data_IF_943747813580
#
_entry.id   IF_943747813580
#
_cell.length_a   1.000
_cell.length_b   1.000
_cell.length_c   1.000
_cell.angle_alpha   90.00
_cell.angle_beta   90.00
_cell.angle_gamma   90.00
#
_symmetry.space_group_name_H-M   'P 1'
#
loop_
_entity.id
_entity.type
_entity.pdbx_description
1 polymer ?
#
# COMPACT_ATOMS: atom_id res chain seq x y z
N UNK A 1 -17.95 -17.85 -5.86
CA UNK A 1 -17.43 -16.82 -4.74
C UNK A 1 -15.95 -16.53 -5.08
N UNK A 2 -15.09 -15.65 -5.14
CA UNK A 2 -13.92 -15.13 -5.54
C UNK A 2 -12.86 -14.99 -4.24
N UNK A 3 -11.61 -15.85 -4.55
CA UNK A 3 -10.47 -16.26 -3.57
C UNK A 3 -9.02 -15.74 -4.22
N UNK A 4 -8.55 -14.29 -3.75
CA UNK A 4 -7.59 -13.92 -3.78
C UNK A 4 -6.37 -13.89 -2.70
N UNK A 5 -5.33 -14.44 -3.32
CA UNK A 5 -3.86 -14.84 -1.85
C UNK A 5 -2.91 -13.98 -2.35
N UNK A 6 -2.54 -13.41 -1.93
CA UNK A 6 -1.52 -11.90 -2.20
C UNK A 6 -0.35 -12.15 -1.32
N UNK A 7 0.70 -13.17 -1.84
CA UNK A 7 2.39 -13.51 -1.16
C UNK A 7 3.20 -12.63 -1.17
N UNK A 8 3.66 -12.20 -0.37
CA UNK A 8 4.95 -10.90 0.16
C UNK A 8 6.04 -11.72 -0.50
N UNK A 9 6.87 -11.43 -1.32
CA UNK A 9 7.95 -11.86 -1.86
C UNK A 9 9.25 -11.20 -0.83
N UNK A 10 8.69 -9.89 -0.73
CA UNK A 10 9.55 -8.70 -0.78
C UNK A 10 8.99 -7.53 0.08
N UNK A 11 9.50 -6.99 1.57
CA UNK A 11 8.80 -5.84 2.17
C UNK A 11 9.69 -5.04 2.48
N UNK A 12 9.38 -3.97 2.58
CA UNK A 12 10.44 -2.26 2.82
C UNK A 12 9.30 -1.09 2.29
N UNK A 13 8.37 -1.22 2.90
CA UNK A 13 7.17 -0.42 3.30
C UNK A 13 5.61 -0.92 3.36
N UNK A 14 4.98 -0.53 2.56
CA UNK A 14 3.34 -1.84 3.13
C UNK A 14 3.21 -2.17 1.75
N UNK A 15 3.25 -3.65 1.91
CA UNK A 15 2.57 -4.94 1.58
C UNK A 15 1.44 -4.73 1.19
N UNK A 16 0.76 -4.52 2.15
CA UNK A 16 -0.87 -4.19 2.27
C UNK A 16 -1.31 -3.40 1.22
N UNK A 17 -0.80 -2.24 1.06
CA UNK A 17 -1.31 -1.10 0.17
C UNK A 17 -0.60 -2.27 -1.97
N UNK A 18 0.35 -2.44 -2.00
CA UNK A 18 1.09 -3.26 -2.57
C UNK A 18 -0.16 -4.92 -3.10
N UNK A 19 -0.63 -5.32 -1.90
CA UNK A 19 -1.87 -6.42 -1.99
C UNK A 19 -3.21 -5.67 -2.96
N UNK A 20 -2.86 -4.48 -1.95
CA UNK A 20 -4.45 -3.89 -3.20
C UNK A 20 -4.39 -3.84 -4.49
N UNK A 21 -3.05 -2.90 -4.89
CA UNK A 21 -2.70 -2.75 -6.29
C UNK A 21 -2.86 -4.04 -7.05
N UNK A 22 -1.73 -4.30 -6.54
CA UNK A 22 -1.45 -6.41 -7.40
C UNK A 22 -2.90 -7.50 -7.32
N UNK A 23 -3.93 -7.13 -5.97
CA UNK A 23 -5.51 -7.68 -6.04
C UNK A 23 -6.12 -7.04 -7.82
N UNK A 24 -6.13 -5.56 -7.51
CA UNK A 24 -6.64 -5.23 -8.94
C UNK A 24 -6.46 -4.93 -10.03
N UNK A 25 -5.07 -5.71 -10.29
CA UNK A 25 -4.48 -6.57 -11.50
C UNK A 25 -4.81 -7.57 -11.72
N UNK A 26 -4.75 -8.48 -10.74
CA UNK A 26 -5.06 -10.10 -11.17
C UNK A 26 -6.42 -10.41 -10.99
N UNK A 27 -7.50 -8.96 -10.65
CA UNK A 27 -9.08 -9.52 -11.09
C UNK A 27 -8.95 -9.31 -12.55
N UNK A 28 -8.61 -7.72 -12.72
CA UNK A 28 -8.57 -7.35 -14.57
C UNK A 28 -7.85 -8.29 -15.02
N UNK A 29 -6.82 -9.26 -15.31
CA UNK A 29 -6.32 -10.27 -15.54
C UNK A 29 -7.28 -11.90 -15.63
N UNK A 30 -7.48 -11.73 -14.54
CA UNK A 30 -8.79 -13.40 -14.34
C UNK A 30 -10.38 -12.87 -14.83
N UNK A 31 -10.47 -11.68 -15.60
CA UNK A 31 -11.74 -11.16 -16.24
C UNK A 31 -12.93 -10.89 -15.04
N UNK A 32 -12.28 -10.74 -13.78
CA UNK A 32 -13.53 -10.12 -13.15
C UNK A 32 -13.97 -8.77 -13.28
N UNK A 33 -15.44 -8.60 -13.60
CA UNK A 33 -16.01 -7.23 -13.81
C UNK A 33 -15.49 -6.37 -12.88
N UNK A 34 -15.07 -5.68 -12.50
CA UNK A 34 -14.65 -5.05 -11.13
C UNK A 34 -15.14 -2.88 -11.75
N UNK A 35 -15.87 -2.38 -10.83
CA UNK A 35 -16.01 -1.29 -11.30
C UNK A 35 -14.96 -0.72 -12.18
N UNK A 36 -14.01 0.10 -11.36
CA UNK A 36 -12.82 0.54 -11.41
C UNK A 36 -11.53 -0.05 -11.34
N UNK A 37 -10.36 0.32 -11.53
CA UNK A 37 -8.88 0.14 -10.84
C UNK A 37 -8.87 0.70 -9.82
N UNK A 38 -7.94 -0.33 -8.33
CA UNK A 38 -7.96 0.51 -7.30
C UNK A 38 -6.59 0.46 -7.17
N UNK A 39 -5.58 1.58 -6.53
CA UNK A 39 -4.62 1.49 -5.88
C UNK A 39 -4.10 2.17 -4.42
N UNK A 40 -3.24 1.67 -3.43
CA UNK A 40 -3.02 2.64 -2.47
C UNK A 40 -1.70 3.17 -2.12
N UNK A 41 -1.78 4.22 -1.26
CA UNK A 41 -0.07 4.45 -1.20
C UNK A 41 0.10 4.56 0.48
N UNK A 42 1.26 4.07 0.96
CA UNK A 42 1.28 4.51 2.22
C UNK A 42 2.06 5.97 2.72
N UNK A 43 1.52 6.60 3.42
CA UNK A 43 2.17 7.89 4.19
C UNK A 43 2.34 7.84 5.44
N UNK A 44 3.63 8.58 5.47
CA UNK A 44 3.96 8.84 6.97
C UNK A 44 4.07 10.29 7.30
N UNK A 45 3.92 10.56 8.39
CA UNK A 45 4.21 11.97 9.13
C UNK A 45 5.59 11.93 10.35
N UNK A 46 6.18 13.29 10.16
CA UNK A 46 6.77 13.17 10.97
C UNK A 46 6.81 14.74 11.48
N UNK A 47 6.10 14.92 12.89
CA UNK A 47 6.09 16.27 13.55
C UNK A 47 6.73 16.46 14.77
N UNK A 48 7.37 18.14 14.93
CA UNK A 48 7.68 18.89 16.36
C UNK A 48 7.03 20.17 16.70
N UNK A 49 7.50 20.29 17.26
CA UNK A 49 6.65 21.40 18.26
C UNK A 49 6.65 22.51 17.01
N UNK A 50 7.38 22.75 16.16
CA UNK A 50 7.72 23.82 15.47
C UNK A 50 7.09 23.51 14.01
N UNK A 51 6.37 22.24 13.34
CA UNK A 51 5.96 21.76 12.36
C UNK A 51 5.78 20.50 12.28
N UNK A 52 5.49 19.83 10.91
CA UNK A 52 5.00 18.87 10.66
C UNK A 52 5.41 18.36 8.48
N UNK A 53 6.17 17.52 8.76
CA UNK A 53 6.43 17.04 6.98
C UNK A 53 5.38 15.40 6.75
N UNK A 54 4.94 15.59 6.00
CA UNK A 54 4.60 14.44 5.11
C UNK A 54 5.11 13.37 4.54
N UNK A 55 5.35 12.24 4.46
CA UNK A 55 6.34 11.16 3.88
C UNK A 55 4.97 10.25 3.21
N UNK A 56 5.62 10.44 1.39
CA UNK A 56 4.81 9.36 1.19
C UNK A 56 5.90 8.04 0.10
N UNK A 57 5.08 6.94 0.19
CA UNK A 57 5.50 5.95 0.07
C UNK A 57 6.51 5.08 0.71
N UNK A 58 6.26 5.72 2.16
CA UNK A 58 7.24 5.06 2.88
C UNK A 58 7.56 3.88 3.12
N UNK A 59 8.75 3.74 3.46
CA UNK A 59 10.32 2.55 3.62
C UNK A 59 9.48 2.05 5.17
N UNK A 60 9.87 0.88 5.60
CA UNK A 60 9.45 -0.05 6.91
C UNK A 60 10.85 1.06 8.42
N UNK A 61 11.65 1.85 7.32
CA UNK A 61 12.33 2.66 8.57
C UNK A 61 11.77 3.70 9.00
N UNK A 62 11.11 4.47 8.18
CA UNK A 62 10.49 5.54 8.18
C UNK A 62 9.10 5.61 8.96
N UNK A 63 8.12 4.48 8.49
CA UNK A 63 6.99 4.01 9.52
C UNK A 63 7.54 3.61 10.66
N UNK A 64 8.59 2.84 10.97
CA UNK A 64 8.89 2.77 12.77
C UNK A 64 9.44 4.09 13.47
N UNK A 65 9.61 5.70 12.48
CA UNK A 65 10.36 6.51 12.65
C UNK A 65 9.65 7.24 13.05
N UNK A 66 8.33 7.09 12.68
CA UNK A 66 7.21 8.20 11.96
C UNK A 66 6.44 8.32 13.67
N UNK A 67 5.73 9.20 13.50
CA UNK A 67 5.07 9.95 14.76
C UNK A 67 3.15 9.66 14.85
#
# INVERSE_FOLDING_TARGET
>A
AFRLVSEVLSSNGSSSMASVCGSSLSLMDAGVPIKAAVAGVAMGLIAHDDGFVTLTDILGVEDALGD
#
